data_IF_766044340181
#
_entry.id   IF_766044340181
#
_cell.length_a   1.000
_cell.length_b   1.000
_cell.length_c   1.000
_cell.angle_alpha   90.00
_cell.angle_beta   90.00
_cell.angle_gamma   90.00
#
_symmetry.space_group_name_H-M   'P 1'
#
loop_
_entity.id
_entity.type
_entity.pdbx_description
1 polymer ?
#
# COMPACT_ATOMS: atom_id res chain seq x y z
N UNK A 1 3.63 -16.51 -4.09
CA UNK A 1 5.07 -16.24 -4.46
C UNK A 1 5.20 -15.77 -3.36
N UNK A 2 6.59 -15.66 -2.75
CA UNK A 2 6.81 -14.95 -1.79
C UNK A 2 7.53 -13.66 -2.54
N UNK A 3 6.88 -12.77 -2.32
CA UNK A 3 7.66 -11.40 -2.67
C UNK A 3 9.05 -11.09 -1.87
N UNK A 4 10.26 -10.84 -2.06
CA UNK A 4 11.45 -10.39 -1.43
C UNK A 4 10.94 -8.92 -1.39
N UNK A 5 10.59 -8.67 -0.50
CA UNK A 5 10.95 -7.33 -0.15
C UNK A 5 11.82 -6.45 -0.57
N UNK A 6 11.08 -5.38 -1.12
CA UNK A 6 12.33 -4.16 -1.77
C UNK A 6 11.73 -2.63 -1.01
N UNK A 7 12.41 -1.89 -0.40
CA UNK A 7 11.47 -0.70 0.22
C UNK A 7 10.89 -0.14 -0.95
N UNK A 8 11.56 -0.19 -2.51
CA UNK A 8 10.90 0.70 -3.86
C UNK A 8 9.77 -0.43 -4.28
N UNK A 9 9.59 -1.85 -3.99
CA UNK A 9 9.03 -2.72 -4.81
C UNK A 9 7.08 -1.72 -4.92
N UNK A 10 6.77 -1.00 -4.22
CA UNK A 10 5.40 -0.58 -3.54
C UNK A 10 5.17 1.20 -3.86
N UNK A 11 6.55 1.63 -4.49
CA UNK A 11 6.08 3.08 -4.81
C UNK A 11 5.23 3.32 -5.93
N UNK A 12 4.67 4.06 -5.57
CA UNK A 12 3.32 4.97 -6.78
C UNK A 12 2.37 4.14 -6.35
N UNK A 13 2.09 2.74 -5.77
CA UNK A 13 0.86 2.29 -5.56
C UNK A 13 0.18 3.25 -5.30
N UNK A 14 -1.56 3.06 -5.94
CA UNK A 14 -2.28 4.31 -5.09
C UNK A 14 -3.32 3.16 -4.22
N UNK A 15 -3.28 3.69 -3.23
CA UNK A 15 -4.11 2.84 -1.88
C UNK A 15 -5.88 3.28 -2.51
N UNK A 16 -6.84 2.39 -2.52
CA UNK A 16 -7.93 2.46 -2.29
C UNK A 16 -8.89 2.35 -1.00
N UNK A 17 -8.16 1.61 -0.29
CA UNK A 17 -9.33 1.45 1.12
C UNK A 17 -7.94 0.40 2.09
N UNK A 18 -8.51 0.73 3.20
CA UNK A 18 -7.72 -0.24 4.58
C UNK A 18 -9.15 -1.47 5.16
N UNK A 19 -8.24 -2.48 4.63
CA UNK A 19 -9.25 -4.21 5.64
C UNK A 19 -8.88 -3.98 7.05
N UNK A 20 -9.42 -4.56 7.69
CA UNK A 20 -9.03 -4.57 9.12
C UNK A 20 -9.64 -6.21 9.18
N UNK A 21 -8.73 -7.06 9.15
CA UNK A 21 -9.33 -8.60 9.52
C UNK A 21 -8.74 -8.83 10.85
N UNK A 22 -10.18 -8.70 11.93
CA UNK A 22 -9.71 -8.82 13.39
C UNK A 22 -11.09 -9.24 13.45
N UNK A 23 -10.63 -10.15 14.94
CA UNK A 23 -11.50 -11.49 15.29
C UNK A 23 -11.71 -11.14 16.79
N UNK A 24 -12.84 -10.81 17.21
CA UNK A 24 -12.96 -10.49 18.89
C UNK A 24 -12.21 -11.29 19.47
N UNK A 25 -11.33 -10.63 20.40
CA UNK A 25 -10.38 -11.45 21.54
C UNK A 25 -9.00 -11.74 21.46
N UNK A 26 -8.66 -11.05 19.88
CA UNK A 26 -7.15 -11.42 19.87
C UNK A 26 -6.59 -10.01 20.06
N UNK A 27 -5.34 -10.10 20.63
CA UNK A 27 -4.44 -9.34 20.40
C UNK A 27 -3.30 -8.83 19.30
N UNK A 28 -3.48 -9.28 18.05
CA UNK A 28 -2.89 -9.34 16.93
C UNK A 28 -4.35 -9.43 15.86
N UNK A 29 -4.14 -8.96 15.00
CA UNK A 29 -4.87 -9.29 13.40
C UNK A 29 -4.50 -8.80 11.99
N UNK A 30 -5.00 -8.94 10.82
CA UNK A 30 -4.34 -9.15 10.17
C UNK A 30 -4.66 -7.60 9.37
N UNK A 31 -4.02 -7.03 8.60
CA UNK A 31 -4.47 -5.19 7.95
C UNK A 31 -4.25 -6.30 6.69
N UNK A 32 -4.72 -5.40 5.79
CA UNK A 32 -4.79 -4.98 4.09
C UNK A 32 -4.89 -3.71 3.45
N UNK A 33 -3.86 -3.46 2.36
CA UNK A 33 -4.06 -1.84 2.09
C UNK A 33 -4.96 -2.57 0.60
N UNK A 34 -5.77 -2.28 0.23
CA UNK A 34 -6.23 -2.16 -1.17
C UNK A 34 -5.73 -1.38 -2.17
N UNK A 35 -4.82 -1.93 -3.19
CA UNK A 35 -3.85 -1.04 -3.78
C UNK A 35 -4.22 -1.33 -5.18
N UNK A 36 -3.73 -0.43 -6.47
CA UNK A 36 -2.91 -0.74 -7.67
C UNK A 36 -1.61 -0.78 -7.62
N UNK A 37 -1.25 -2.10 -7.61
CA UNK A 37 0.18 -2.76 -7.60
C UNK A 37 0.62 -2.63 -8.97
N UNK A 38 1.30 -1.70 -9.58
CA UNK A 38 2.10 -1.90 -10.28
C UNK A 38 3.45 -2.80 -10.72
N UNK A 39 2.97 -3.95 -11.13
CA UNK A 39 4.37 -5.00 -11.25
C UNK A 39 5.23 -4.41 -12.00
N UNK A 40 5.39 -3.84 -13.23
CA UNK A 40 6.44 -3.33 -14.31
C UNK A 40 5.90 -2.02 -14.80
N UNK A 41 6.88 -1.14 -15.22
CA UNK A 41 6.93 -0.15 -16.22
C UNK A 41 7.54 -0.69 -17.40
N UNK A 42 6.63 -0.42 -18.82
CA UNK A 42 7.30 -0.71 -20.16
C UNK A 42 7.32 0.49 -20.92
N UNK A 43 8.70 0.81 -21.05
CA UNK A 43 8.99 1.73 -22.14
C UNK A 43 8.93 1.53 -23.45
N UNK A 44 8.49 2.05 -24.54
CA UNK A 44 8.05 2.05 -25.84
C UNK A 44 9.49 2.56 -27.08
N UNK A 45 9.85 1.93 -27.93
CA UNK A 45 10.86 2.81 -28.48
C UNK A 45 10.67 4.04 -28.90
N UNK A 46 9.54 4.29 -28.71
CA UNK A 46 8.98 6.28 -28.66
C UNK A 46 8.82 6.83 -27.96
N UNK A 47 9.39 6.15 -26.87
CA UNK A 47 8.85 6.93 -25.25
C UNK A 47 8.22 7.20 -24.77
N UNK A 48 7.44 6.40 -24.98
CA UNK A 48 5.38 6.46 -24.41
C UNK A 48 6.15 5.53 -23.02
N UNK A 49 5.63 5.79 -21.96
CA UNK A 49 5.55 4.83 -20.89
C UNK A 49 3.80 4.09 -20.70
N UNK A 50 4.02 2.96 -20.30
CA UNK A 50 3.04 2.03 -19.83
C UNK A 50 3.30 1.41 -18.40
N UNK A 51 2.19 1.07 -17.77
CA UNK A 51 2.37 0.55 -16.56
C UNK A 51 1.99 -0.91 -16.84
N UNK A 52 2.19 -1.95 -16.30
CA UNK A 52 1.39 -3.03 -15.89
C UNK A 52 0.87 -3.43 -14.61
N UNK A 53 -0.75 -2.92 -14.02
CA UNK A 53 -1.11 -2.88 -13.09
C UNK A 53 -2.17 -4.13 -12.95
N UNK A 54 -2.50 -4.33 -11.20
CA UNK A 54 -3.22 -5.15 -10.92
C UNK A 54 -4.16 -4.56 -10.01
N UNK A 55 -5.22 -4.69 -9.43
CA UNK A 55 -5.94 -4.87 -8.02
C UNK A 55 -5.11 -6.15 -7.42
N UNK A 56 -4.59 -5.64 -5.96
CA UNK A 56 -4.45 -6.47 -5.48
C UNK A 56 -4.61 -6.13 -3.83
N UNK A 57 -4.51 -6.90 -2.90
CA UNK A 57 -4.09 -6.81 -1.45
C UNK A 57 -2.86 -6.75 -1.24
N UNK A 58 -2.13 -5.97 -0.49
CA UNK A 58 -1.04 -5.80 0.12
C UNK A 58 -1.44 -6.13 1.79
N UNK A 59 -0.98 -7.28 2.06
CA UNK A 59 -1.62 -7.75 3.44
C UNK A 59 -0.21 -7.89 4.35
N UNK A 60 -0.64 -7.60 5.61
CA UNK A 60 0.60 -7.60 6.96
C UNK A 60 -0.11 -8.43 8.04
N UNK A 61 0.99 -9.53 8.25
CA UNK A 61 0.44 -10.36 9.12
C UNK A 61 0.84 -10.31 10.73
N UNK A 62 -0.16 -10.48 11.48
CA UNK A 62 0.06 -10.39 13.33
C UNK A 62 0.44 -8.91 13.79
N UNK A 63 -0.58 -7.61 12.99
CA UNK A 63 -0.33 -6.71 12.90
C UNK A 63 -0.71 -6.14 14.97
N UNK A 64 0.22 -5.55 15.26
CA UNK A 64 0.06 -4.94 16.44
C UNK A 64 0.00 -3.25 16.55
N UNK A 65 0.15 -2.68 17.50
CA UNK A 65 0.45 -1.04 17.61
C UNK A 65 0.12 -0.14 16.39
N UNK A 66 -1.10 -0.67 15.91
CA UNK A 66 -1.54 0.24 14.21
C UNK A 66 -1.57 1.65 14.38
N UNK A 67 -1.00 2.49 13.55
CA UNK A 67 -1.46 4.11 13.70
C UNK A 67 -1.90 4.41 12.00
N UNK A 68 -2.99 4.59 12.29
CA UNK A 68 -3.15 4.82 11.07
C UNK A 68 -3.93 6.68 10.67
N UNK A 69 -2.74 7.53 10.18
CA UNK A 69 -3.32 8.89 10.24
C UNK A 69 -3.40 9.39 8.70
N UNK A 70 -4.51 9.47 7.85
CA UNK A 70 -4.51 9.57 6.27
C UNK A 70 -5.35 11.03 6.26
N UNK A 71 -4.55 12.02 5.60
CA UNK A 71 -4.95 13.48 5.48
C UNK A 71 -4.43 13.38 4.11
N UNK A 72 -5.84 13.78 3.43
CA UNK A 72 -6.41 13.93 1.84
C UNK A 72 -6.21 15.25 1.62
N UNK A 73 -5.70 15.88 2.33
CA UNK A 73 -5.17 17.27 1.71
C UNK A 73 -6.06 18.36 2.80
N UNK A 74 -5.56 19.87 2.60
CA UNK A 74 -5.96 20.90 3.56
C UNK A 74 -6.85 21.23 2.16
N UNK A 75 -7.68 21.49 2.02
CA UNK A 75 -8.61 22.12 0.90
C UNK A 75 -9.53 23.38 1.16
N UNK A 76 -9.55 23.74 2.44
CA UNK A 76 -10.22 24.80 3.45
C UNK A 76 -11.07 24.49 3.11
N UNK A 77 -12.06 23.24 3.94
CA UNK A 77 -13.22 22.90 3.66
C UNK A 77 -13.93 21.82 2.51
N UNK A 78 -13.46 21.45 1.83
CA UNK A 78 -13.35 20.61 0.48
C UNK A 78 -13.19 20.91 -0.84
N UNK A 79 -12.76 22.24 -1.11
CA UNK A 79 -12.69 22.66 -2.46
C UNK A 79 -11.52 22.20 -3.47
N UNK A 80 -11.50 20.84 -3.73
CA UNK A 80 -10.61 20.09 -4.29
C UNK A 80 -9.78 20.40 -5.40
N UNK A 81 -8.79 20.05 -5.51
CA UNK A 81 -7.63 20.14 -6.47
C UNK A 81 -7.63 18.50 -6.89
N UNK A 82 -7.84 18.38 -8.45
CA UNK A 82 -7.63 16.94 -9.15
C UNK A 82 -6.37 16.63 -8.66
N UNK A 83 -5.09 17.34 -8.68
CA UNK A 83 -3.94 17.33 -8.55
C UNK A 83 -3.45 16.02 -7.19
N UNK A 84 -4.35 16.08 -6.58
CA UNK A 84 -4.25 14.82 -5.43
C UNK A 84 -5.39 14.15 -4.76
N UNK A 85 -5.46 13.48 -6.29
CA UNK A 85 -6.65 12.48 -5.92
C UNK A 85 -5.75 11.11 -6.20
N UNK A 86 -5.51 10.83 -4.66
CA UNK A 86 -5.31 9.56 -4.19
C UNK A 86 -4.34 9.43 -2.66
N UNK A 87 -4.36 8.50 -2.28
CA UNK A 87 -2.59 7.82 -1.22
C UNK A 87 -2.29 7.43 -1.76
N UNK A 88 -1.19 7.45 -2.55
CA UNK A 88 0.14 7.02 -3.40
C UNK A 88 1.52 6.43 -2.09
N UNK A 89 1.65 5.33 -1.88
CA UNK A 89 2.77 4.49 -1.67
C UNK A 89 3.86 5.33 -2.15
N UNK A 90 4.75 5.86 -1.48
CA UNK A 90 6.23 6.44 -1.59
C UNK A 90 7.02 5.69 -1.26
N UNK A 91 6.98 5.02 0.03
CA UNK A 91 8.17 4.37 0.55
C UNK A 91 7.36 3.12 1.59
N UNK A 92 7.99 2.10 1.29
CA UNK A 92 7.81 1.22 2.92
C UNK A 92 9.25 0.96 3.04
N UNK A 93 9.00 0.79 4.54
CA UNK A 93 10.88 0.83 5.60
C UNK A 93 10.20 -0.15 6.26
N UNK A 94 11.01 -1.05 6.82
CA UNK A 94 10.80 -1.86 8.10
C UNK A 94 11.90 -1.43 9.28
N UNK A 95 11.98 -2.32 9.97
CA UNK A 95 12.50 -2.29 11.17
C UNK A 95 12.73 -3.63 11.98
N UNK A 96 13.76 -4.28 12.23
CA UNK A 96 13.56 -5.42 13.04
C UNK A 96 13.44 -5.12 14.46
N UNK A 97 12.37 -5.34 15.14
CA UNK A 97 12.28 -5.23 16.58
C UNK A 97 11.86 -6.49 17.50
N UNK A 98 12.28 -6.35 18.52
CA UNK A 98 12.02 -7.28 19.77
C UNK A 98 9.96 -7.87 19.30
N UNK A 99 9.96 -8.87 19.79
CA UNK A 99 8.35 -8.92 20.09
C UNK A 99 8.14 -9.88 20.86
N UNK A 100 7.37 -10.12 21.64
CA UNK A 100 6.47 -11.41 22.48
C UNK A 100 5.86 -12.33 21.80
N UNK A 101 5.58 -11.71 20.84
CA UNK A 101 4.80 -12.69 19.30
C UNK A 101 5.54 -13.79 18.86
N UNK A 102 6.22 -13.16 17.82
CA UNK A 102 7.22 -13.54 17.29
C UNK A 102 8.63 -13.23 16.96
N UNK A 103 9.72 -14.42 16.64
CA UNK A 103 10.85 -13.77 16.39
C UNK A 103 11.33 -13.26 15.52
N UNK A 104 10.27 -12.78 14.20
CA UNK A 104 10.63 -12.32 13.11
C UNK A 104 9.39 -11.47 12.99
N UNK A 105 10.27 -10.05 13.85
CA UNK A 105 8.80 -9.01 14.06
C UNK A 105 9.57 -7.93 13.84
N UNK A 106 8.92 -7.21 12.85
CA UNK A 106 9.08 -5.62 12.20
C UNK A 106 8.44 -4.17 12.19
N UNK A 107 8.65 -3.11 12.49
CA UNK A 107 8.18 -1.99 12.69
C UNK A 107 8.17 -1.82 11.24
N UNK A 108 6.92 -1.79 10.77
CA UNK A 108 6.78 -1.12 9.46
C UNK A 108 6.26 0.26 9.75
N UNK A 109 6.40 1.09 8.66
CA UNK A 109 6.27 2.60 8.51
C UNK A 109 6.21 2.33 6.75
N UNK A 110 4.89 3.32 6.39
CA UNK A 110 4.61 3.59 4.96
C UNK A 110 4.25 4.97 4.88
N UNK A 111 5.29 5.33 4.01
CA UNK A 111 5.38 6.45 3.36
C UNK A 111 4.30 6.96 2.79
N UNK A 112 3.54 8.09 2.49
CA UNK A 112 2.66 8.61 1.73
C UNK A 112 3.21 9.65 0.83
N UNK A 113 2.53 10.16 -0.45
CA UNK A 113 2.57 11.33 -1.29
C UNK A 113 2.28 12.30 -0.33
N UNK A 114 1.29 12.03 0.40
CA UNK A 114 1.07 13.25 1.71
C UNK A 114 2.32 13.00 2.93
N UNK A 115 3.07 14.37 3.61
CA UNK A 115 3.99 13.76 4.27
C UNK A 115 3.28 13.79 5.78
N UNK A 116 2.17 14.59 6.16
CA UNK A 116 1.02 14.61 7.23
C UNK A 116 0.34 12.93 7.48
N UNK A 117 0.16 12.06 6.36
CA UNK A 117 0.11 10.71 6.49
C UNK A 117 0.75 10.06 6.92
N UNK A 118 0.71 9.26 7.47
CA UNK A 118 1.39 8.27 8.34
C UNK A 118 0.68 6.75 8.58
N UNK A 119 1.22 5.60 8.39
CA UNK A 119 0.60 4.07 8.37
C UNK A 119 1.84 3.50 8.90
N UNK A 120 1.92 3.54 10.78
CA UNK A 120 3.04 2.59 11.07
C UNK A 120 2.36 1.63 12.11
N UNK A 121 2.78 0.24 12.43
CA UNK A 121 2.33 -0.98 12.75
C UNK A 121 3.53 -2.05 13.19
N UNK A 122 3.33 -2.52 13.98
CA UNK A 122 4.40 -4.04 14.30
C UNK A 122 3.32 -5.00 13.28
N UNK A 123 4.52 -5.68 12.94
CA UNK A 123 3.93 -6.95 12.05
C UNK A 123 5.06 -8.17 11.90
N UNK A 124 4.50 -9.24 11.90
CA UNK A 124 5.44 -10.01 11.45
C UNK A 124 6.20 -10.28 9.98
N UNK A 125 5.29 -10.25 8.65
CA UNK A 125 5.06 -10.49 7.87
C UNK A 125 4.39 -10.21 6.50
N UNK A 126 4.49 -10.00 5.35
CA UNK A 126 3.52 -9.63 4.17
C UNK A 126 3.61 -10.42 3.26
N UNK A 127 2.24 -10.64 2.83
CA UNK A 127 2.09 -11.01 1.26
C UNK A 127 1.41 -10.14 0.16
N UNK A 128 1.30 -10.28 -0.64
CA UNK A 128 0.37 -9.96 -1.86
C UNK A 128 -0.29 -10.77 -2.83
N UNK A 129 -1.56 -10.58 -2.77
CA UNK A 129 -2.39 -11.18 -2.85
C UNK A 129 -3.21 -10.37 -4.53
N UNK A 130 -2.81 -10.92 -5.88
CA UNK A 130 -3.53 -10.23 -6.67
C UNK A 130 -4.82 -11.02 -7.13
N UNK A 131 -5.93 -9.76 -6.83
CA UNK A 131 -7.12 -10.02 -7.09
C UNK A 131 -7.89 -9.69 -8.77
N UNK A 132 -7.45 -8.75 -9.22
CA UNK A 132 -8.06 -8.23 -10.25
C UNK A 132 -7.61 -8.83 -11.33
N UNK A 133 -7.98 -8.69 -13.15
CA UNK A 133 -6.92 -8.95 -13.80
C UNK A 133 -5.87 -7.65 -14.07
N UNK A 134 -4.76 -8.24 -15.10
CA UNK A 134 -3.93 -7.56 -15.81
C UNK A 134 -4.23 -6.45 -16.42
N UNK A 135 -4.22 -5.26 -15.83
CA UNK A 135 -4.53 -4.08 -16.93
C UNK A 135 -2.91 -3.55 -17.57
N UNK A 136 -3.06 -3.17 -18.44
CA UNK A 136 -1.57 -2.48 -19.29
C UNK A 136 -2.59 -0.43 -19.91
N UNK A 137 -1.74 0.13 -18.90
CA UNK A 137 -2.20 1.59 -19.25
C UNK A 137 -1.49 2.50 -18.89
N UNK A 138 -1.04 3.87 -19.53
CA UNK A 138 -0.93 4.72 -19.29
C UNK A 138 -0.83 5.57 -18.25
N UNK A 139 -1.25 5.21 -17.44
CA UNK A 139 -1.38 5.57 -16.31
C UNK A 139 -1.23 4.84 -15.12
N UNK A 140 -0.68 5.33 -13.48
CA UNK A 140 -0.33 4.83 -12.41
C UNK A 140 -1.21 4.35 -11.47
N UNK A 141 -2.56 4.39 -12.17
CA UNK A 141 -3.90 3.67 -11.37
C UNK A 141 -5.00 3.69 -11.83
N UNK A 142 -5.73 2.47 -11.67
CA UNK A 142 -6.54 1.88 -12.41
C UNK A 142 -7.94 2.68 -11.71
N UNK A 143 -9.27 2.40 -13.45
CA UNK A 143 -10.40 3.20 -12.65
C UNK A 143 -11.30 2.35 -12.87
N UNK A 144 -12.13 2.88 -11.98
CA UNK A 144 -13.51 1.96 -10.99
C UNK A 144 -13.97 0.75 -11.91
N UNK A 145 -14.31 0.87 -12.64
CA UNK A 145 -14.51 -0.56 -14.21
C UNK A 145 -13.00 -1.41 -14.38
N UNK A 146 -12.10 -1.07 -14.08
CA UNK A 146 -11.16 -1.80 -14.37
C UNK A 146 -10.02 -2.81 -13.26
N UNK A 147 -10.88 -2.18 -11.92
CA UNK A 147 -10.46 -2.90 -11.14
C UNK A 147 -11.38 -4.16 -10.39
#
# INVERSE_FOLDING_TARGET
MEHDFNEDSFHDNLIHGVVFYSDVGEFSSDIALDIDYIEKWIKTERGEIFFVIYKALLKFHDVTDLKLSINWGDTNNSHFSGDASGVYINKITKKRIYSPIEDDYFLWNIDTNNHDSHINFGASSFSLEIIGSKQTVNRQFLLRNER
#
